data_IF_457435660948
#
_entry.id   IF_457435660948
#
_cell.length_a   1.000
_cell.length_b   1.000
_cell.length_c   1.000
_cell.angle_alpha   90.00
_cell.angle_beta   90.00
_cell.angle_gamma   90.00
#
_symmetry.space_group_name_H-M   'P 1'
#
loop_
_entity.id
_entity.type
_entity.pdbx_description
1 polymer ?
#
# COMPACT_ATOMS: atom_id res chain seq x y z
N UNK A 1 62.72 31.81 14.78
CA UNK A 1 62.26 30.89 14.45
C UNK A 1 60.93 30.84 13.92
N UNK A 2 60.35 31.67 14.24
CA UNK A 2 58.59 32.50 14.66
C UNK A 2 57.51 32.27 13.61
N UNK A 3 58.14 32.21 12.32
CA UNK A 3 56.84 32.67 11.45
C UNK A 3 55.75 31.19 11.08
N UNK A 4 56.67 30.11 11.42
CA UNK A 4 56.39 28.73 10.69
C UNK A 4 55.02 27.85 11.60
N UNK A 5 55.26 28.15 13.02
CA UNK A 5 54.61 27.90 14.15
C UNK A 5 52.91 28.18 13.91
N UNK A 6 52.98 29.83 13.52
CA UNK A 6 51.64 30.65 13.19
C UNK A 6 50.67 29.81 11.65
N UNK A 7 51.30 29.84 11.01
CA UNK A 7 50.50 29.21 9.45
C UNK A 7 49.80 27.87 10.24
N UNK A 8 50.45 26.94 10.17
CA UNK A 8 50.09 25.65 10.56
C UNK A 8 48.97 25.48 11.54
N UNK A 9 48.60 26.53 12.49
CA UNK A 9 47.67 26.58 13.65
C UNK A 9 46.82 27.29 12.87
N UNK A 10 46.43 28.17 11.46
CA UNK A 10 45.76 28.68 10.85
C UNK A 10 45.14 28.45 9.87
N UNK A 11 45.79 27.39 9.49
CA UNK A 11 45.00 26.02 8.49
C UNK A 11 44.64 24.93 9.21
N UNK A 12 44.70 24.75 10.45
CA UNK A 12 43.90 24.04 11.08
C UNK A 12 42.77 24.26 11.46
N UNK A 13 42.80 25.30 12.04
CA UNK A 13 41.84 26.05 12.78
C UNK A 13 40.72 26.49 10.93
N UNK A 14 41.31 26.45 10.04
CA UNK A 14 40.41 26.85 8.34
C UNK A 14 39.89 25.63 8.65
N UNK A 15 40.59 24.46 8.56
CA UNK A 15 40.55 23.08 7.99
C UNK A 15 39.06 23.18 9.29
N UNK A 16 38.81 22.85 10.31
CA UNK A 16 38.41 22.71 11.70
C UNK A 16 37.00 23.45 11.26
N UNK A 17 37.14 24.69 10.82
CA UNK A 17 36.00 25.60 10.51
C UNK A 17 35.27 24.93 8.95
N UNK A 18 35.93 24.36 8.10
CA UNK A 18 35.46 24.00 6.84
C UNK A 18 34.90 23.16 7.22
N UNK A 19 34.93 21.91 8.07
CA UNK A 19 34.59 20.82 8.75
C UNK A 19 33.04 21.16 9.29
N UNK A 20 32.93 22.26 9.79
CA UNK A 20 31.69 22.50 10.96
C UNK A 20 30.87 23.03 9.52
N UNK A 21 31.07 23.65 8.77
CA UNK A 21 30.00 24.35 7.27
C UNK A 21 29.94 23.36 6.59
N UNK A 22 30.94 22.28 6.55
CA UNK A 22 30.01 20.91 5.91
C UNK A 22 29.22 20.20 6.13
N UNK A 23 29.25 20.25 7.87
CA UNK A 23 28.66 19.25 8.58
C UNK A 23 27.24 19.98 9.35
N UNK A 24 27.06 21.45 9.29
CA UNK A 24 26.21 22.21 9.39
C UNK A 24 25.42 22.30 7.78
N UNK A 25 26.18 22.01 6.80
CA UNK A 25 24.81 21.61 5.49
C UNK A 25 24.35 20.47 5.25
N UNK A 26 25.26 19.47 5.94
CA UNK A 26 24.79 18.51 5.89
C UNK A 26 23.56 18.06 6.40
N UNK A 27 23.77 18.51 7.37
CA UNK A 27 22.32 18.50 8.15
C UNK A 27 21.16 19.21 8.08
N UNK A 28 21.15 20.12 7.70
CA UNK A 28 20.30 21.37 6.97
C UNK A 28 19.54 20.74 5.60
N UNK A 29 20.56 20.27 4.89
CA UNK A 29 20.29 19.16 3.57
C UNK A 29 19.40 18.14 3.93
N UNK A 30 20.00 17.08 4.84
CA UNK A 30 18.87 16.45 5.66
C UNK A 30 17.64 16.70 6.51
N UNK A 31 17.65 17.96 7.11
CA UNK A 31 16.36 17.95 7.66
C UNK A 31 15.59 18.72 6.09
N UNK A 32 16.27 19.19 5.29
CA UNK A 32 15.39 20.03 3.93
C UNK A 32 14.70 19.01 3.42
N UNK A 33 15.07 17.54 3.43
CA UNK A 33 15.00 16.73 2.47
C UNK A 33 14.05 15.74 3.27
N UNK A 34 14.12 15.62 4.73
CA UNK A 34 13.37 15.12 5.57
C UNK A 34 11.71 15.99 5.83
N UNK A 35 11.90 17.25 5.79
CA UNK A 35 10.84 18.09 5.80
C UNK A 35 10.09 18.43 4.24
N UNK A 36 10.80 17.75 3.30
CA UNK A 36 10.17 18.04 2.07
C UNK A 36 9.35 16.77 1.71
N UNK A 37 10.23 15.75 2.48
CA UNK A 37 9.05 14.28 2.47
C UNK A 37 7.40 14.28 3.16
N UNK A 38 7.67 15.26 4.18
CA UNK A 38 6.66 15.07 5.17
C UNK A 38 5.32 15.75 4.70
N UNK A 39 5.97 17.08 3.62
CA UNK A 39 4.94 17.71 3.34
C UNK A 39 4.66 17.51 2.09
N UNK A 40 5.47 17.01 1.27
CA UNK A 40 5.09 16.78 0.06
C UNK A 40 4.28 15.31 -0.39
N UNK A 41 4.68 14.47 1.07
CA UNK A 41 4.55 13.20 0.43
C UNK A 41 5.03 12.22 -0.54
N UNK A 42 6.10 12.91 -1.02
CA UNK A 42 7.04 12.83 -2.12
C UNK A 42 6.74 11.95 -3.57
N UNK A 43 5.45 12.60 -3.81
CA UNK A 43 4.79 12.29 -4.84
C UNK A 43 5.28 12.89 -6.02
N UNK A 44 5.45 12.21 -7.14
CA UNK A 44 6.05 12.73 -8.24
C UNK A 44 5.90 11.78 -9.57
N UNK A 45 5.51 12.48 -10.33
CA UNK A 45 5.07 11.79 -12.40
C UNK A 45 6.17 10.89 -12.34
N UNK A 46 7.33 11.04 -12.06
CA UNK A 46 8.47 10.49 -12.27
C UNK A 46 8.36 9.46 -11.38
N UNK A 47 8.05 9.36 -10.27
CA UNK A 47 7.48 8.14 -9.20
C UNK A 47 6.60 7.17 -9.83
N UNK A 48 5.62 7.61 -10.58
CA UNK A 48 4.66 6.71 -11.16
C UNK A 48 4.48 6.16 -12.54
N UNK A 49 5.96 6.61 -13.54
CA UNK A 49 6.14 6.21 -14.69
C UNK A 49 7.45 5.35 -14.86
N UNK A 50 7.32 4.22 -15.01
CA UNK A 50 8.26 2.99 -15.36
C UNK A 50 8.19 2.05 -16.35
N UNK A 51 9.07 1.85 -17.20
CA UNK A 51 8.84 0.88 -18.06
C UNK A 51 8.41 -0.56 -17.68
N UNK A 52 7.50 -0.69 -17.64
CA UNK A 52 7.17 -3.03 -17.43
C UNK A 52 7.03 -2.98 -18.77
N UNK A 53 7.41 -4.18 -18.50
CA UNK A 53 7.44 -4.60 -19.69
C UNK A 53 5.76 -5.76 -20.05
N UNK A 54 5.27 -5.98 -21.30
CA UNK A 54 3.63 -6.17 -21.36
C UNK A 54 3.75 -7.70 -20.32
N UNK A 55 2.87 -7.81 -19.43
CA UNK A 55 2.53 -9.30 -19.33
C UNK A 55 0.85 -9.88 -20.06
N UNK A 56 1.08 -10.97 -20.55
CA UNK A 56 -0.42 -11.43 -20.95
C UNK A 56 -1.05 -11.83 -19.65
N UNK A 57 -0.43 -12.52 -18.72
CA UNK A 57 -1.24 -12.76 -17.39
C UNK A 57 -2.03 -11.62 -17.08
N UNK A 58 -1.56 -10.50 -16.78
CA UNK A 58 -2.18 -9.33 -16.34
C UNK A 58 -3.03 -8.69 -17.27
N UNK A 59 -3.41 -9.11 -18.37
CA UNK A 59 -4.33 -8.15 -19.84
C UNK A 59 -5.88 -8.34 -19.10
N UNK A 60 -6.11 -7.14 -18.71
CA UNK A 60 -7.89 -7.06 -18.40
C UNK A 60 -8.11 -7.50 -20.04
N UNK A 61 -9.68 -8.57 -19.38
CA UNK A 61 -10.72 -8.78 -20.91
C UNK A 61 -11.47 -7.13 -21.28
N UNK A 62 -11.51 -6.93 -22.30
CA UNK A 62 -12.04 -5.58 -22.78
C UNK A 62 -12.64 -5.23 -22.21
N UNK A 63 -13.34 -3.87 -21.56
CA UNK A 63 -14.57 -3.76 -21.15
C UNK A 63 -15.87 -3.52 -22.02
N UNK A 64 -16.98 -4.26 -21.89
CA UNK A 64 -17.87 -3.93 -23.19
C UNK A 64 -18.44 -1.97 -23.04
N UNK A 65 -18.87 -1.78 -23.83
CA UNK A 65 -19.19 -0.47 -23.93
C UNK A 65 -19.96 0.36 -23.20
N UNK A 66 -20.83 -0.01 -22.06
CA UNK A 66 -21.42 0.42 -21.28
C UNK A 66 -20.53 0.47 -20.09
N UNK A 67 -19.85 -0.65 -19.56
CA UNK A 67 -19.23 -0.34 -18.92
C UNK A 67 -17.93 0.37 -19.02
N UNK A 68 -17.44 1.00 -19.89
CA UNK A 68 -16.22 1.24 -20.22
C UNK A 68 -16.92 3.20 -20.05
N UNK A 69 -17.69 3.34 -20.35
CA UNK A 69 -18.76 4.71 -20.27
C UNK A 69 -18.57 4.96 -18.56
N UNK A 70 -19.01 3.61 -17.68
CA UNK A 70 -19.21 4.12 -16.50
C UNK A 70 -17.97 4.29 -15.66
N UNK A 71 -16.50 3.48 -16.48
CA UNK A 71 -15.62 3.46 -15.69
C UNK A 71 -15.00 4.32 -16.01
N UNK A 72 -15.42 5.40 -16.94
CA UNK A 72 -14.65 6.58 -17.82
C UNK A 72 -15.45 8.01 -16.74
N UNK A 73 -16.94 7.61 -16.28
CA UNK A 73 -17.38 8.85 -15.46
C UNK A 73 -17.17 8.64 -14.52
N UNK A 74 -16.27 7.65 -13.61
CA UNK A 74 -15.52 7.77 -12.24
C UNK A 74 -14.18 8.26 -12.31
N UNK A 75 -13.34 8.33 -13.38
CA UNK A 75 -12.08 8.88 -14.17
C UNK A 75 -12.44 10.08 -14.08
N UNK A 76 -13.48 10.53 -15.16
CA UNK A 76 -13.47 11.63 -15.29
C UNK A 76 -13.50 13.14 -14.23
N UNK A 77 -13.46 13.00 -12.97
CA UNK A 77 -13.17 13.87 -11.62
C UNK A 77 -11.92 14.28 -11.64
N UNK A 78 -12.12 15.17 -10.67
CA UNK A 78 -10.91 15.42 -9.64
C UNK A 78 -10.41 14.64 -8.93
N UNK A 79 -8.90 14.15 -8.38
CA UNK A 79 -9.07 13.34 -7.26
C UNK A 79 -7.68 14.30 -6.46
N UNK A 80 -8.10 13.83 -5.20
CA UNK A 80 -7.15 15.15 -4.03
C UNK A 80 -6.00 13.67 -2.88
N UNK A 81 -4.70 13.77 -3.37
CA UNK A 81 -3.79 12.97 -2.14
C UNK A 81 -4.51 12.87 -1.38
N UNK A 82 -4.65 11.63 -0.45
CA UNK A 82 -4.77 10.80 1.24
C UNK A 82 -3.65 10.33 1.57
N UNK A 83 -2.73 10.08 0.70
CA UNK A 83 -1.85 9.46 1.54
C UNK A 83 -0.63 8.38 0.39
N UNK A 84 -0.14 7.85 1.27
CA UNK A 84 1.25 7.01 0.39
C UNK A 84 1.34 5.90 1.26
N UNK A 85 1.37 4.72 0.48
CA UNK A 85 2.11 3.61 1.58
C UNK A 85 3.85 3.18 1.11
N UNK A 86 4.71 2.40 1.12
CA UNK A 86 5.64 2.10 0.88
C UNK A 86 5.71 1.92 -0.60
N UNK A 87 4.49 1.21 -1.40
CA UNK A 87 4.24 0.66 -2.83
C UNK A 87 2.93 1.99 -3.43
N UNK A 88 2.59 2.18 -2.67
CA UNK A 88 1.76 3.12 -3.83
C UNK A 88 1.65 4.47 -3.47
N UNK A 89 1.06 5.46 -4.29
CA UNK A 89 0.20 6.77 -3.64
C UNK A 89 -1.23 6.73 -4.34
N UNK A 90 -1.98 7.35 -2.80
CA UNK A 90 -3.77 6.75 -3.07
C UNK A 90 -4.37 8.32 -3.24
N UNK A 91 -5.15 8.73 -3.85
CA UNK A 91 -5.52 9.60 -4.07
C UNK A 91 -7.56 9.19 -3.96
N UNK A 92 -8.05 10.11 -3.33
CA UNK A 92 -9.27 10.00 -3.15
C UNK A 92 -10.30 11.11 -4.20
N UNK A 93 -11.51 10.35 -4.72
CA UNK A 93 -12.16 10.97 -5.87
C UNK A 93 -12.98 12.01 -4.85
N UNK A 94 -13.50 13.48 -6.21
CA UNK A 94 -14.24 14.49 -5.29
C UNK A 94 -15.04 13.98 -4.77
N UNK A 95 -16.21 13.13 -5.36
CA UNK A 95 -17.17 12.94 -4.37
C UNK A 95 -16.97 11.75 -3.35
N UNK A 96 -15.52 11.56 -3.12
CA UNK A 96 -15.37 10.55 -2.10
C UNK A 96 -16.13 9.45 -2.00
N UNK A 97 -16.32 8.77 -2.99
CA UNK A 97 -16.53 7.38 -3.48
C UNK A 97 -15.18 6.26 -3.80
N UNK A 98 -14.38 7.06 -4.53
CA UNK A 98 -13.02 6.22 -4.79
C UNK A 98 -12.01 6.42 -4.59
N UNK A 99 -11.34 5.12 -4.80
CA UNK A 99 -9.63 5.73 -4.76
C UNK A 99 -9.29 5.34 -5.37
N UNK A 100 -8.16 5.96 -6.01
CA UNK A 100 -7.34 5.53 -7.32
C UNK A 100 -5.64 5.28 -6.74
N UNK A 101 -5.50 4.81 -7.11
CA UNK A 101 -3.78 4.02 -6.36
C UNK A 101 -2.97 4.06 -7.24
N UNK A 102 -1.30 4.67 -7.73
CA UNK A 102 -0.90 4.86 -8.40
C UNK A 102 0.65 4.15 -7.62
N UNK A 103 1.15 3.13 -8.86
CA UNK A 103 2.78 2.19 -7.92
C UNK A 103 3.87 3.08 -7.99
N UNK A 104 4.48 2.71 -7.21
CA UNK A 104 5.99 3.77 -7.22
C UNK A 104 6.75 2.63 -7.43
N UNK A 105 7.89 3.08 -8.48
CA UNK A 105 8.66 2.80 -8.85
C UNK A 105 10.29 3.10 -8.82
N UNK A 106 10.06 4.32 -7.98
CA UNK A 106 11.36 5.02 -7.43
C UNK A 106 12.24 4.00 -6.79
N UNK A 107 11.97 2.89 -6.48
CA UNK A 107 13.09 1.90 -5.52
C UNK A 107 13.62 0.83 -7.01
N UNK A 108 12.85 0.95 -8.22
CA UNK A 108 13.31 -0.07 -9.47
C UNK A 108 14.22 1.32 -10.07
N UNK A 109 14.51 1.93 -9.93
CA UNK A 109 15.54 2.89 -10.96
C UNK A 109 16.62 2.99 -10.34
N UNK A 110 17.76 2.60 -10.77
CA UNK A 110 18.83 2.20 -10.75
C UNK A 110 19.72 4.01 -10.51
N UNK A 111 20.21 3.77 -8.83
CA UNK A 111 20.82 5.11 -8.86
C UNK A 111 21.92 5.58 -9.56
N UNK A 112 22.22 7.10 -9.91
CA UNK A 112 22.95 7.63 -10.97
C UNK A 112 24.40 7.11 -10.34
N UNK A 113 25.15 6.66 -9.63
CA UNK A 113 25.98 5.72 -9.03
C UNK A 113 25.91 4.57 -9.53
N UNK A 114 25.27 3.97 -9.74
CA UNK A 114 25.35 2.76 -10.06
C UNK A 114 26.11 2.39 -11.11
N UNK A 115 26.07 2.64 -12.42
CA UNK A 115 27.15 2.87 -13.49
C UNK A 115 28.58 2.64 -12.70
N UNK A 116 28.86 3.61 -12.32
CA UNK A 116 30.37 3.75 -11.28
C UNK A 116 30.94 2.54 -10.83
N UNK A 117 29.43 2.17 -9.76
CA UNK A 117 29.87 1.11 -9.22
C UNK A 117 29.99 -0.63 -9.91
N UNK A 118 29.09 -0.56 -10.73
CA UNK A 118 29.26 -1.95 -11.77
C UNK A 118 30.18 -1.87 -12.29
N UNK A 119 31.23 -1.38 -12.32
CA UNK A 119 32.88 -1.97 -12.85
C UNK A 119 33.84 -2.49 -12.16
N UNK A 120 33.10 -2.72 -10.98
CA UNK A 120 33.75 -3.85 -9.67
C UNK A 120 32.69 -5.01 -9.90
N UNK A 121 33.46 -6.22 -10.63
CA UNK A 121 32.12 -7.74 -10.84
C UNK A 121 31.66 -8.19 -9.50
N UNK A 122 31.94 -7.51 -8.59
CA UNK A 122 31.08 -8.13 -7.18
C UNK A 122 30.45 -6.77 -6.70
N UNK A 123 30.74 -6.34 -7.18
CA UNK A 123 29.41 -4.50 -7.04
C UNK A 123 28.29 -4.88 -7.91
N UNK A 124 28.59 -5.15 -9.62
CA UNK A 124 27.71 -5.32 -10.27
C UNK A 124 26.72 -6.67 -10.11
N UNK A 125 27.47 -7.77 -9.55
CA UNK A 125 26.17 -8.74 -9.02
C UNK A 125 25.47 -8.38 -8.33
N UNK A 126 26.13 -7.35 -6.73
CA UNK A 126 24.98 -7.16 -5.89
C UNK A 126 23.84 -6.16 -6.68
N UNK A 127 24.68 -5.61 -7.20
CA UNK A 127 23.45 -4.26 -8.06
C UNK A 127 22.54 -5.20 -8.87
N UNK A 128 22.79 -6.32 -9.80
CA UNK A 128 21.76 -7.38 -10.37
C UNK A 128 20.95 -7.77 -9.91
N UNK A 129 21.48 -8.97 -8.29
CA UNK A 129 20.98 -8.98 -7.51
C UNK A 129 19.81 -8.23 -6.94
N UNK A 130 19.96 -6.89 -6.42
CA UNK A 130 19.63 -6.21 -6.12
C UNK A 130 18.00 -5.96 -7.11
N UNK A 131 18.31 -5.46 -8.20
CA UNK A 131 17.43 -5.41 -9.30
C UNK A 131 16.40 -6.53 -9.56
N UNK A 132 16.72 -7.32 -9.44
CA UNK A 132 15.81 -8.69 -9.89
C UNK A 132 15.19 -8.83 -8.51
N UNK A 133 15.64 -8.65 -6.87
CA UNK A 133 14.46 -8.71 -5.94
C UNK A 133 13.61 -7.50 -5.76
N UNK A 134 14.52 -6.48 -6.40
CA UNK A 134 12.99 -5.04 -6.87
C UNK A 134 12.30 -5.29 -7.49
N UNK A 135 12.39 -6.45 -8.84
CA UNK A 135 11.43 -6.62 -9.92
C UNK A 135 10.36 -7.69 -9.44
N UNK A 136 10.99 -8.50 -8.92
CA UNK A 136 10.14 -9.45 -7.89
C UNK A 136 8.84 -8.93 -6.78
N UNK A 137 9.20 -7.75 -6.04
CA UNK A 137 8.45 -6.92 -5.21
C UNK A 137 7.36 -6.48 -6.20
N UNK A 138 7.81 -5.86 -7.00
CA UNK A 138 6.58 -5.24 -7.98
C UNK A 138 5.86 -6.98 -8.60
N UNK A 139 6.44 -7.26 -9.35
CA UNK A 139 5.69 -8.59 -9.93
C UNK A 139 4.81 -9.26 -8.85
N UNK A 140 5.01 -9.57 -7.51
CA UNK A 140 4.66 -10.05 -6.59
C UNK A 140 2.97 -8.95 -5.95
N UNK A 141 2.82 -7.81 -6.34
CA UNK A 141 2.45 -6.49 -5.70
C UNK A 141 1.04 -6.62 -7.15
N UNK A 142 1.64 -6.71 -8.43
CA UNK A 142 0.96 -6.81 -9.66
C UNK A 142 -0.03 -8.43 -9.33
N UNK A 143 0.59 -9.11 -9.30
CA UNK A 143 -0.27 -10.43 -9.30
C UNK A 143 -1.09 -10.29 -8.05
N UNK A 144 -0.67 -9.78 -7.10
CA UNK A 144 -1.94 -9.83 -5.90
C UNK A 144 -3.21 -8.80 -6.25
N UNK A 145 -2.89 -7.31 -6.91
CA UNK A 145 -4.13 -7.01 -7.51
C UNK A 145 -4.65 -7.46 -8.48
N UNK A 146 -3.86 -8.40 -9.54
CA UNK A 146 -4.87 -8.93 -10.37
C UNK A 146 -5.21 -9.94 -10.17
N UNK A 147 -5.07 -10.83 -8.65
CA UNK A 147 -6.07 -12.23 -8.06
C UNK A 147 -7.09 -11.48 -7.27
N UNK A 148 -6.62 -10.02 -6.50
CA UNK A 148 -7.97 -9.44 -6.26
C UNK A 148 -8.67 -9.33 -6.91
N UNK A 149 -8.51 -8.47 -8.22
CA UNK A 149 -9.44 -8.17 -9.30
C UNK A 149 -10.55 -9.32 -9.83
N UNK A 150 -9.75 -10.34 -10.02
CA UNK A 150 -10.22 -11.63 -10.91
C UNK A 150 -11.41 -12.24 -9.73
N UNK A 151 -10.90 -12.87 -8.43
CA UNK A 151 -11.22 -13.91 -7.45
C UNK A 151 -11.65 -13.39 -6.44
N UNK A 152 -11.57 -12.14 -6.06
CA UNK A 152 -11.75 -11.49 -4.52
C UNK A 152 -12.38 -10.07 -4.80
N UNK A 153 -13.06 -9.62 -6.22
CA UNK A 153 -13.51 -8.35 -6.47
C UNK A 153 -14.73 -7.94 -5.64
N UNK A 154 -15.23 -8.47 -5.06
CA UNK A 154 -16.73 -8.41 -4.19
C UNK A 154 -16.04 -7.56 -2.87
N UNK A 155 -15.24 -8.58 -2.86
CA UNK A 155 -14.45 -8.61 -1.35
C UNK A 155 -13.29 -7.01 -1.09
N UNK A 156 -12.83 -6.96 -2.52
CA UNK A 156 -11.78 -5.64 -2.18
C UNK A 156 -12.00 -4.43 -3.06
N UNK A 157 -13.45 -4.16 -3.78
CA UNK A 157 -13.98 -3.06 -3.71
C UNK A 157 -13.25 -2.41 -5.25
N UNK A 158 -12.38 -2.97 -5.82
CA UNK A 158 -11.91 -3.20 -6.96
C UNK A 158 -12.42 -3.20 -8.30
N UNK A 159 -12.86 -1.71 -8.95
CA UNK A 159 -13.43 -1.41 -9.79
C UNK A 159 -13.07 -1.78 -11.50
N UNK A 160 -11.68 -1.35 -11.11
CA UNK A 160 -10.76 -1.78 -12.47
C UNK A 160 -9.26 -1.57 -12.03
N UNK A 161 -8.46 -2.04 -12.33
CA UNK A 161 -7.53 -2.61 -12.89
C UNK A 161 -6.24 -2.14 -14.33
N UNK A 162 -5.60 -1.18 -14.30
CA UNK A 162 -4.07 -0.75 -14.86
C UNK A 162 -3.14 -1.53 -14.93
N UNK A 163 -2.66 -2.95 -15.30
CA UNK A 163 -1.35 -3.36 -14.67
C UNK A 163 -0.30 -3.45 -15.87
N UNK A 164 -0.81 -3.39 -17.33
CA UNK A 164 -0.10 -2.80 -18.71
C UNK A 164 -1.00 -1.25 -18.75
N UNK A 165 0.85 -1.18 -19.92
CA UNK A 165 0.49 0.25 -20.40
C UNK A 165 -0.20 -0.14 -21.69
N UNK A 166 -1.19 0.88 -22.43
CA UNK A 166 -1.92 0.77 -23.76
C UNK A 166 -1.46 2.08 -23.95
N UNK A 167 -1.73 1.71 -26.05
CA UNK A 167 -1.52 2.94 -26.56
C UNK A 167 -2.18 3.79 -26.82
N UNK A 168 -3.81 3.57 -26.35
CA UNK A 168 -5.17 4.21 -26.74
C UNK A 168 -6.53 3.53 -26.00
N UNK A 169 -6.56 2.59 -25.10
CA UNK A 169 -7.69 1.90 -24.61
C UNK A 169 -8.50 3.07 -24.13
N UNK A 170 -8.11 3.42 -22.91
CA UNK A 170 -8.99 4.94 -22.19
C UNK A 170 -8.72 5.99 -22.67
N UNK A 171 -7.88 6.63 -23.50
CA UNK A 171 -7.48 8.33 -23.90
C UNK A 171 -8.21 9.24 -22.78
N UNK A 172 -7.87 8.90 -21.39
CA UNK A 172 -7.97 9.62 -20.45
C UNK A 172 -6.73 10.16 -19.67
N UNK A 173 -7.05 11.81 -19.56
CA UNK A 173 -6.15 11.89 -18.56
C UNK A 173 -6.66 12.61 -17.31
N UNK A 174 -6.17 11.97 -16.28
CA UNK A 174 -6.78 12.14 -15.13
C UNK A 174 -6.26 13.63 -14.52
N UNK A 175 -6.90 14.18 -13.96
CA UNK A 175 -6.27 15.40 -13.09
C UNK A 175 -6.44 15.19 -11.44
N UNK A 176 -5.19 15.46 -11.04
CA UNK A 176 -5.27 14.87 -9.36
C UNK A 176 -4.12 16.12 -8.78
N UNK A 177 -4.90 16.44 -7.37
CA UNK A 177 -4.08 17.63 -6.68
C UNK A 177 -3.15 16.60 -5.55
N UNK A 178 -1.96 16.88 -5.66
CA UNK A 178 -0.93 16.34 -4.68
C UNK A 178 -1.30 16.81 -2.97
N UNK A 179 -0.52 16.89 -2.03
CA UNK A 179 -0.40 17.06 -0.67
C UNK A 179 -0.28 18.18 -0.40
N UNK A 180 -0.08 19.48 -1.62
CA UNK A 180 0.61 21.11 -1.49
C UNK A 180 -0.58 21.31 -2.10
N UNK A 181 -1.72 20.62 -2.79
CA UNK A 181 -3.02 20.92 -3.34
C UNK A 181 -2.64 20.97 -5.21
N UNK A 182 -1.20 21.31 -5.58
CA UNK A 182 -0.74 21.50 -7.13
C UNK A 182 -1.38 20.70 -7.65
N UNK A 183 -1.88 21.02 -9.18
CA UNK A 183 -2.78 19.99 -10.06
C UNK A 183 -1.92 19.89 -11.03
N UNK A 184 -1.80 17.82 -11.21
CA UNK A 184 -0.99 17.30 -11.64
C UNK A 184 -2.51 16.51 -13.27
N UNK A 185 -1.72 16.26 -13.98
CA UNK A 185 -2.36 15.50 -15.35
C UNK A 185 -1.67 14.46 -15.65
N UNK A 186 -2.12 13.17 -15.52
CA UNK A 186 -1.69 12.15 -15.59
C UNK A 186 -2.05 11.27 -16.82
N UNK A 187 -1.87 10.88 -17.37
CA UNK A 187 -2.30 10.23 -18.86
C UNK A 187 -2.47 8.81 -18.33
N UNK A 188 -3.47 8.23 -18.49
CA UNK A 188 -3.93 6.87 -17.87
C UNK A 188 -3.72 5.54 -18.64
N UNK A 189 -3.09 6.13 -19.74
CA UNK A 189 -3.23 4.87 -20.46
C UNK A 189 -1.37 4.44 -20.61
N UNK A 190 -0.75 5.38 -20.31
CA UNK A 190 0.72 5.43 -20.03
C UNK A 190 1.18 5.13 -18.56
N UNK A 191 0.44 4.90 -17.39
CA UNK A 191 0.33 4.78 -16.36
C UNK A 191 -0.02 3.39 -15.02
N UNK A 192 0.46 2.86 -15.04
CA UNK A 192 -0.37 1.49 -14.03
C UNK A 192 -1.21 1.71 -12.98
N UNK A 193 -2.11 1.93 -12.94
CA UNK A 193 -2.69 2.45 -11.52
C UNK A 193 -4.00 1.12 -11.42
N UNK A 194 -4.55 1.41 -10.12
CA UNK A 194 -6.36 0.67 -9.78
C UNK A 194 -7.14 1.44 -9.66
N UNK A 195 -8.54 1.51 -9.87
CA UNK A 195 -9.54 1.94 -9.42
C UNK A 195 -9.93 1.40 -7.72
N UNK A 196 -10.89 1.71 -6.69
CA UNK A 196 -11.00 0.99 -6.08
C UNK A 196 -12.19 1.85 -5.40
N UNK A 197 -13.23 1.19 -5.35
CA UNK A 197 -14.37 1.85 -4.01
C UNK A 197 -13.38 2.43 -2.88
N UNK A 198 -14.02 3.67 -2.49
CA UNK A 198 -13.43 3.85 -1.12
C UNK A 198 -14.40 3.27 0.52
N UNK A 199 -13.54 2.49 1.05
CA UNK A 199 -14.11 2.21 2.54
C UNK A 199 -13.08 2.76 3.72
N UNK A 200 -14.19 2.85 4.42
CA UNK A 200 -13.38 3.02 5.99
C UNK A 200 -12.33 1.99 6.94
N UNK A 201 -11.79 2.21 7.28
CA UNK A 201 -10.72 1.35 7.48
C UNK A 201 -11.28 0.42 9.06
N UNK A 202 -11.26 -0.60 9.18
CA UNK A 202 -11.85 -1.34 10.42
C UNK A 202 -11.51 -0.59 11.56
N UNK A 203 -10.31 -0.50 11.97
CA UNK A 203 -10.15 0.38 13.54
C UNK A 203 -11.35 1.65 13.88
N UNK A 204 -11.02 2.47 12.16
CA UNK A 204 -12.29 3.54 12.29
C UNK A 204 -13.69 3.60 12.28
N UNK A 205 -13.60 2.51 11.68
CA UNK A 205 -15.62 1.93 11.78
C UNK A 205 -16.11 1.23 12.80
N UNK A 206 -15.13 0.87 13.34
CA UNK A 206 -15.74 -0.43 14.57
C UNK A 206 -15.67 0.70 15.94
N UNK A 207 -14.41 1.55 15.94
CA UNK A 207 -14.12 2.49 17.06
C UNK A 207 -15.75 2.97 17.89
N UNK A 208 -16.69 3.51 16.86
CA UNK A 208 -17.25 4.69 17.08
C UNK A 208 -18.38 3.51 18.35
N UNK A 209 -18.27 2.37 17.82
CA UNK A 209 -19.50 1.25 18.60
C UNK A 209 -19.03 0.77 19.91
N UNK A 210 -17.41 0.83 19.91
CA UNK A 210 -17.23 0.61 21.05
C UNK A 210 -16.86 1.62 21.81
N UNK A 211 -16.42 2.63 21.98
CA UNK A 211 -16.93 4.09 22.63
C UNK A 211 -17.74 4.41 22.82
N UNK A 212 -19.15 4.34 22.57
CA UNK A 212 -20.48 3.93 22.61
C UNK A 212 -21.01 3.11 23.46
N UNK A 213 -20.04 2.02 23.88
CA UNK A 213 -20.01 1.04 24.51
C UNK A 213 -21.46 -0.27 23.51
N UNK A 214 -21.39 -0.08 22.61
CA UNK A 214 -22.54 -0.81 22.00
C UNK A 214 -21.92 -1.97 21.62
N UNK A 215 -21.52 -3.27 22.66
CA UNK A 215 -20.48 -4.59 22.40
C UNK A 215 -21.09 -5.04 21.22
N UNK A 216 -22.28 -5.65 21.39
CA UNK A 216 -23.12 -6.29 20.17
C UNK A 216 -22.99 -5.88 18.71
N UNK A 217 -23.18 -4.23 18.73
CA UNK A 217 -22.77 -4.10 16.97
C UNK A 217 -21.06 -4.52 16.89
N UNK A 218 -20.14 -4.25 17.75
CA UNK A 218 -19.12 -4.46 17.55
C UNK A 218 -18.41 -5.95 17.29
N UNK A 219 -19.34 -6.96 18.18
CA UNK A 219 -19.38 -8.55 17.83
C UNK A 219 -19.53 -8.68 16.57
N UNK A 220 -20.98 -7.85 15.86
CA UNK A 220 -20.94 -8.52 15.07
C UNK A 220 -20.34 -8.12 13.38
N UNK A 221 -19.50 -6.93 13.36
CA UNK A 221 -18.13 -6.33 12.89
C UNK A 221 -17.30 -7.40 12.82
N UNK A 222 -17.09 -7.70 14.20
CA UNK A 222 -15.68 -8.76 14.07
C UNK A 222 -15.74 -10.36 13.39
N UNK A 223 -17.26 -10.66 13.31
CA UNK A 223 -18.03 -12.03 13.12
C UNK A 223 -17.82 -11.92 11.01
N UNK A 224 -18.00 -10.64 11.03
CA UNK A 224 -17.92 -10.28 10.09
C UNK A 224 -16.41 -10.49 9.28
N UNK A 225 -15.99 -9.52 9.66
CA UNK A 225 -14.15 -9.78 9.44
C UNK A 225 -13.98 -11.41 9.53
N UNK A 226 -14.00 -11.82 10.36
CA UNK A 226 -13.78 -12.88 10.38
C UNK A 226 -14.24 -14.42 8.95
N UNK A 227 -15.89 -14.10 8.78
CA UNK A 227 -16.50 -14.57 7.31
C UNK A 227 -15.56 -13.60 6.43
N UNK A 228 -15.29 -12.71 6.40
CA UNK A 228 -14.45 -11.89 5.23
C UNK A 228 -13.30 -13.11 4.74
N UNK A 229 -12.19 -13.09 5.88
CA UNK A 229 -11.70 -14.30 5.29
C UNK A 229 -11.42 -15.67 5.22
N UNK A 230 -12.96 -16.05 5.71
CA UNK A 230 -13.10 -17.63 5.14
C UNK A 230 -14.24 -17.21 3.93
N UNK A 231 -14.59 -16.56 3.40
CA UNK A 231 -15.13 -16.97 1.67
C UNK A 231 -13.51 -16.57 1.18
N UNK A 232 -12.57 -15.77 1.55
CA UNK A 232 -11.24 -15.62 0.74
C UNK A 232 -10.85 -17.19 0.80
N UNK A 233 -10.82 -17.94 1.85
CA UNK A 233 -10.13 -19.42 1.79
C UNK A 233 -11.42 -19.98 1.12
N UNK A 234 -12.20 -20.52 1.17
CA UNK A 234 -12.85 -21.13 0.08
C UNK A 234 -13.01 -21.04 -1.59
N UNK A 235 -12.39 -19.88 -1.52
CA UNK A 235 -11.69 -19.24 -3.21
C UNK A 235 -10.47 -19.59 -3.03
N UNK A 236 -9.33 -19.91 -2.15
CA UNK A 236 -7.86 -20.41 -2.25
C UNK A 236 -7.15 -19.33 -2.19
N UNK A 237 -7.74 -18.10 -1.69
CA UNK A 237 -7.30 -16.74 -1.54
C UNK A 237 -6.59 -16.56 -0.57
N UNK A 238 -5.00 -16.43 -0.51
CA UNK A 238 -4.23 -16.54 0.97
C UNK A 238 -4.04 -14.90 1.25
N UNK A 239 -4.21 -14.23 2.47
CA UNK A 239 -3.64 -12.61 2.04
C UNK A 239 -2.34 -13.33 3.49
N UNK A 240 -1.40 -12.95 3.36
CA UNK A 240 -0.33 -12.77 3.99
C UNK A 240 0.35 -11.52 4.67
N UNK A 241 -0.23 -10.57 4.32
CA UNK A 241 -0.92 -9.37 5.60
C UNK A 241 -2.39 -9.56 6.16
N UNK A 242 -1.54 -9.58 7.60
CA UNK A 242 -2.21 -9.75 8.94
C UNK A 242 -2.65 -8.45 9.42
N UNK A 243 -2.64 -6.90 8.91
CA UNK A 243 -2.77 -6.17 9.54
C UNK A 243 -3.92 -5.34 9.21
N UNK A 244 -4.54 -6.43 10.12
CA UNK A 244 -6.15 -6.08 10.29
C UNK A 244 -6.82 -4.81 9.96
N UNK A 245 -6.39 -4.38 11.28
CA UNK A 245 -7.30 -3.11 11.23
C UNK A 245 -7.21 -2.00 10.56
N UNK A 246 -5.67 -2.08 9.76
CA UNK A 246 -5.70 -1.03 8.59
C UNK A 246 -6.16 -1.24 6.98
N UNK A 247 -5.82 -2.54 7.04
CA UNK A 247 -5.73 -3.03 5.86
C UNK A 247 -7.00 -3.66 5.01
N UNK A 248 -7.80 -3.89 6.20
CA UNK A 248 -9.38 -4.76 6.17
C UNK A 248 -10.09 -3.24 6.35
N UNK A 249 -11.40 -2.50 5.70
CA UNK A 249 -12.47 -2.23 6.29
C UNK A 249 -13.54 -2.09 5.76
N UNK A 250 -14.86 -1.32 5.92
CA UNK A 250 -15.76 -1.16 5.29
C UNK A 250 -16.43 -0.63 4.44
N UNK A 251 -16.85 -1.27 2.93
CA UNK A 251 -17.21 -0.36 1.82
C UNK A 251 -19.46 -0.48 1.95
N UNK A 252 -19.49 0.16 1.88
CA UNK A 252 -21.35 0.09 1.66
C UNK A 252 -21.72 -0.88 2.69
N UNK A 253 -21.03 -0.61 4.35
CA UNK A 253 -21.70 -1.60 5.42
C UNK A 253 -21.03 -3.14 5.62
N UNK A 254 -20.16 -3.75 4.56
CA UNK A 254 -19.25 -4.82 4.37
C UNK A 254 -18.23 -4.53 4.73
N UNK A 255 -17.46 -5.74 4.85
CA UNK A 255 -16.46 -6.07 5.26
C UNK A 255 -15.38 -5.99 3.84
N UNK A 256 -14.22 -5.40 3.55
CA UNK A 256 -13.57 -5.59 2.58
C UNK A 256 -11.88 -5.07 2.64
N UNK A 257 -11.15 -5.65 1.64
CA UNK A 257 -9.91 -5.77 1.59
C UNK A 257 -9.40 -4.43 0.85
N UNK A 258 -8.83 -2.92 1.95
CA UNK A 258 -8.82 -1.97 1.74
C UNK A 258 -6.83 -2.10 0.95
N UNK A 259 -6.41 -2.67 1.28
CA UNK A 259 -4.81 -3.32 0.72
C UNK A 259 -5.00 -4.87 0.43
N UNK A 260 -4.45 -5.28 -0.85
CA UNK A 260 -4.45 -5.96 -1.85
C UNK A 260 -3.22 -6.44 -1.93
N UNK A 261 -2.02 -6.23 -1.45
CA UNK A 261 -0.74 -6.10 -1.86
C UNK A 261 0.08 -7.58 -1.32
N UNK A 262 -0.38 -8.40 -0.99
CA UNK A 262 0.09 -9.88 -0.32
C UNK A 262 -0.77 -10.88 -0.39
N UNK A 263 -1.85 -10.49 -1.18
CA UNK A 263 -2.51 -11.35 -1.61
C UNK A 263 -2.28 -12.93 -3.14
N UNK A 264 -2.22 -14.16 -2.46
CA UNK A 264 -1.87 -15.29 -3.24
C UNK A 264 -2.68 -16.37 -3.54
N UNK A 265 -2.70 -17.20 -4.41
CA UNK A 265 -3.74 -18.13 -4.30
C UNK A 265 -2.93 -19.37 -4.15
N UNK A 266 -3.54 -20.55 -3.27
CA UNK A 266 -3.24 -21.27 -2.49
C UNK A 266 -4.05 -22.11 -2.40
N UNK A 267 -4.16 -23.46 -3.22
CA UNK A 267 -5.61 -23.93 -2.97
C UNK A 267 -5.64 -24.85 -1.63
N UNK A 268 -3.83 -25.01 -0.97
CA UNK A 268 -4.04 -25.51 0.79
C UNK A 268 -4.77 -24.68 1.42
N UNK A 269 -5.12 -23.58 0.95
CA UNK A 269 -5.79 -22.90 2.26
C UNK A 269 -7.94 -22.89 2.35
N UNK A 270 -7.86 -23.91 1.37
CA UNK A 270 -9.51 -24.56 1.25
C UNK A 270 -9.51 -24.78 2.59
N UNK A 271 -8.46 -25.84 2.93
CA UNK A 271 -9.09 -26.75 3.83
C UNK A 271 -8.72 -26.36 5.18
N UNK A 272 -9.78 -26.37 6.13
CA UNK A 272 -9.61 -26.39 7.51
C UNK A 272 -8.44 -26.46 8.13
N UNK A 273 -7.19 -27.31 8.13
CA UNK A 273 -6.01 -27.81 9.19
C UNK A 273 -5.05 -27.00 8.54
N UNK A 274 -5.05 -26.06 7.43
CA UNK A 274 -4.32 -25.26 6.89
C UNK A 274 -4.75 -23.73 7.66
N UNK A 275 -6.00 -22.91 7.25
CA UNK A 275 -6.58 -21.56 7.54
C UNK A 275 -6.51 -22.00 9.39
N UNK A 276 -6.88 -22.84 10.20
CA UNK A 276 -7.33 -22.93 11.70
C UNK A 276 -6.31 -22.14 11.91
N UNK A 277 -5.20 -22.16 11.87
CA UNK A 277 -3.88 -20.80 12.42
C UNK A 277 -3.96 -20.40 12.24
N UNK A 278 -4.18 -19.98 11.13
CA UNK A 278 -4.44 -18.48 10.67
C UNK A 278 -5.39 -17.58 10.88
N UNK A 279 -6.84 -18.20 11.29
CA UNK A 279 -8.47 -17.70 11.84
C UNK A 279 -7.78 -17.20 13.49
N UNK A 280 -7.26 -18.40 14.03
CA UNK A 280 -6.55 -18.18 15.38
C UNK A 280 -5.68 -16.74 15.32
N UNK A 281 -4.90 -16.33 14.23
CA UNK A 281 -3.62 -15.28 14.38
C UNK A 281 -5.00 -14.49 14.24
N UNK A 282 -5.83 -13.95 13.65
CA UNK A 282 -6.04 -13.34 13.37
C UNK A 282 -7.40 -13.09 14.22
N UNK A 283 -7.91 -13.77 15.35
CA UNK A 283 -8.70 -13.40 16.48
C UNK A 283 -7.61 -12.54 17.51
N UNK A 284 -6.78 -13.54 17.86
CA UNK A 284 -5.99 -13.29 18.91
C UNK A 284 -4.46 -12.63 18.99
N UNK A 285 -4.09 -12.66 17.27
CA UNK A 285 -2.58 -11.79 17.48
C UNK A 285 -3.47 -10.79 16.79
N UNK A 286 -4.39 -9.94 16.12
CA UNK A 286 -4.78 -8.85 15.53
C UNK A 286 -6.29 -7.88 16.03
N UNK A 287 -7.02 -8.64 16.49
CA UNK A 287 -8.01 -8.18 17.02
C UNK A 287 -8.17 -8.26 18.88
N UNK A 288 -8.04 -9.34 19.27
CA UNK A 288 -7.68 -9.41 20.65
C UNK A 288 -6.77 -8.46 21.10
N UNK A 289 -5.58 -8.33 20.90
CA UNK A 289 -4.19 -7.52 20.64
C UNK A 289 -5.15 -6.00 20.52
N UNK A 290 -5.71 -5.35 19.64
CA UNK A 290 -6.02 -4.22 19.17
C UNK A 290 -6.98 -3.64 20.47
N UNK A 291 -7.90 -4.66 20.92
CA UNK A 291 -8.61 -4.39 21.98
C UNK A 291 -8.05 -4.25 23.26
N UNK A 292 -7.24 -5.25 23.86
CA UNK A 292 -6.19 -4.83 24.52
C UNK A 292 -5.94 -3.36 25.08
N UNK A 293 -5.15 -2.94 23.69
CA UNK A 293 -4.57 -1.23 23.61
C UNK A 293 -5.45 -0.83 23.86
N UNK A 294 -6.76 -1.08 23.10
CA UNK A 294 -7.76 0.70 23.35
C UNK A 294 -8.96 0.35 23.44
N UNK A 295 -9.84 -0.89 23.91
CA UNK A 295 -10.80 -0.84 24.38
C UNK A 295 -11.05 -2.18 25.29
N UNK A 296 -10.08 -1.74 26.58
CA UNK A 296 -9.85 -2.91 27.44
C UNK A 296 -10.53 -3.34 28.42
N UNK A 297 -11.87 -2.88 28.23
CA UNK A 297 -13.59 -2.70 29.07
C UNK A 297 -14.09 -3.80 28.69
N UNK A 298 -14.59 -4.04 27.10
CA UNK A 298 -14.92 -4.34 26.02
C UNK A 298 -14.42 -5.59 25.91
N UNK A 299 -12.58 -5.72 25.82
CA UNK A 299 -12.25 -7.21 25.81
C UNK A 299 -12.45 -8.48 25.66
N UNK A 300 -12.96 -8.49 26.99
CA UNK A 300 -13.18 -9.88 27.53
C UNK A 300 -14.74 -9.86 26.66
N UNK A 301 -15.55 -9.16 26.51
CA UNK A 301 -16.85 -9.86 26.15
C UNK A 301 -16.58 -10.13 24.42
N UNK A 302 -15.88 -9.40 23.52
CA UNK A 302 -14.91 -9.45 22.70
C UNK A 302 -14.63 -10.47 22.25
N UNK A 303 -13.38 -11.46 23.03
CA UNK A 303 -12.85 -12.62 22.87
C UNK A 303 -13.17 -13.54 23.34
N UNK A 304 -14.47 -13.49 24.30
CA UNK A 304 -15.74 -14.99 24.46
C UNK A 304 -16.59 -14.80 23.19
N UNK A 305 -16.85 -13.82 22.32
CA UNK A 305 -17.54 -14.41 21.39
C UNK A 305 -16.80 -14.56 19.82
N UNK A 306 -15.66 -14.03 19.86
CA UNK A 306 -14.76 -14.61 18.70
C UNK A 306 -14.27 -16.10 19.59
N UNK A 307 -14.07 -16.99 20.66
CA UNK A 307 -13.64 -18.22 20.93
C UNK A 307 -15.08 -18.81 20.20
N UNK A 308 -16.56 -18.20 20.62
CA UNK A 308 -17.50 -19.05 20.53
C UNK A 308 -17.83 -18.90 18.66
N UNK A 309 -17.19 -18.35 18.21
CA UNK A 309 -17.13 -17.85 16.33
C UNK A 309 -16.35 -19.12 15.60
N UNK A 310 -15.22 -19.10 16.87
CA UNK A 310 -14.09 -20.26 16.05
C UNK A 310 -14.61 -22.02 16.27
N UNK A 311 -15.23 -21.46 17.75
CA UNK A 311 -15.96 -23.49 17.98
C UNK A 311 -16.90 -23.93 16.58
N UNK A 312 -17.87 -22.52 15.89
CA UNK A 312 -18.61 -23.06 15.40
C UNK A 312 -18.58 -22.89 14.16
N UNK A 313 -17.11 -22.78 14.13
CA UNK A 313 -15.94 -23.28 12.55
C UNK A 313 -14.75 -24.27 12.68
N UNK A 314 -14.95 -24.59 13.91
CA UNK A 314 -13.90 -25.66 14.33
C UNK A 314 -14.53 -26.60 15.66
N UNK A 315 -15.97 -27.38 15.21
CA UNK A 315 -15.75 -28.25 16.11
C UNK A 315 -14.95 -29.35 16.58
N UNK A 316 -15.15 -29.76 17.93
CA UNK A 316 -14.30 -30.78 18.22
C UNK A 316 -14.73 -32.43 17.90
#
# INVERSE_FOLDING_TARGET
MDGKFNKKNRDAVMNTNKKYVLFILLIISLGGYLLYNKYTGDFRLSNITYSTPFNPEWATTPLASDDKKDLLSKLQQHYKFIGKGDQIYAFVSEDGNYVIKFFQFKHLKPSSLDPFFSYLPQMKKYLDDGAKRKQHKIDRLFNSHWIAYKFNRENSGLVYVHLNKTDNELKTTLQVSDRLGIKHSIDLDNTVFVLQKKGTPSREYISPFLSKGNTDEAKYLFRQLIDLYLSEYEKGIYDLDHNLMYNTGFIDGRPARLDVGKMILDERIKDPRFYKKDLENVAWKRIDKWMEKYFPQQRIAIANDLHQKLEEIFPE
#
